data_IF_226960009414
#
_entry.id   IF_226960009414
#
_cell.length_a   1.000
_cell.length_b   1.000
_cell.length_c   1.000
_cell.angle_alpha   90.00
_cell.angle_beta   90.00
_cell.angle_gamma   90.00
#
_symmetry.space_group_name_H-M   'P 1'
#
loop_
_entity.id
_entity.type
_entity.pdbx_description
1 polymer ?
#
# COMPACT_ATOMS: atom_id res chain seq x y z
N UNK A 1 6.85 -41.42 47.60
CA UNK A 1 7.25 -40.61 46.96
C UNK A 1 7.93 -40.55 45.59
N UNK A 2 7.12 -39.81 44.14
CA UNK A 2 7.94 -39.76 42.88
C UNK A 2 6.54 -39.50 42.27
N UNK A 3 6.30 -37.98 41.98
CA UNK A 3 5.74 -37.24 41.19
C UNK A 3 6.66 -37.00 40.17
N UNK A 4 5.94 -37.86 39.01
CA UNK A 4 6.84 -37.74 37.65
C UNK A 4 5.57 -36.02 36.89
N UNK A 5 6.50 -35.30 37.41
CA UNK A 5 6.05 -33.93 35.81
C UNK A 5 6.16 -34.29 34.60
N UNK A 6 5.06 -34.61 34.10
CA UNK A 6 4.94 -34.75 32.23
C UNK A 6 4.88 -33.23 32.15
N UNK A 7 5.49 -32.11 31.93
CA UNK A 7 5.83 -30.85 31.20
C UNK A 7 5.41 -31.11 29.84
N UNK A 8 4.34 -30.27 29.28
CA UNK A 8 4.02 -30.54 28.42
C UNK A 8 4.51 -29.92 27.10
N UNK A 9 5.42 -30.36 26.11
CA UNK A 9 6.39 -29.14 25.52
C UNK A 9 5.74 -28.48 24.48
N UNK A 10 4.69 -27.44 25.16
CA UNK A 10 4.62 -26.50 24.48
C UNK A 10 5.31 -25.64 23.78
N UNK A 11 6.10 -26.46 22.83
CA UNK A 11 6.50 -25.20 22.02
C UNK A 11 5.64 -23.92 21.36
N UNK A 12 5.78 -22.76 21.92
CA UNK A 12 5.34 -22.33 21.78
C UNK A 12 5.48 -21.75 20.23
N UNK A 13 5.08 -21.80 19.33
CA UNK A 13 4.77 -21.27 17.42
C UNK A 13 4.62 -19.94 17.92
N UNK A 14 5.68 -18.62 18.73
CA UNK A 14 5.54 -17.61 18.48
C UNK A 14 4.77 -17.61 17.29
N UNK A 15 4.15 -16.41 16.50
CA UNK A 15 4.18 -15.89 15.63
C UNK A 15 5.09 -15.78 15.01
N UNK A 16 5.92 -15.81 14.00
CA UNK A 16 6.83 -15.31 13.16
C UNK A 16 6.18 -14.34 12.89
N UNK A 17 6.32 -13.01 13.58
CA UNK A 17 6.47 -11.72 13.23
C UNK A 17 7.86 -11.49 12.11
N UNK A 18 6.97 -11.93 10.99
CA UNK A 18 8.18 -11.99 9.70
C UNK A 18 9.30 -10.94 9.84
N UNK A 19 10.16 -11.00 9.96
CA UNK A 19 11.48 -10.48 10.46
C UNK A 19 11.21 -9.56 8.92
N UNK A 20 11.49 -7.85 8.91
CA UNK A 20 11.06 -7.72 7.35
C UNK A 20 12.55 -8.03 6.66
N UNK A 21 12.16 -8.70 5.28
CA UNK A 21 12.61 -8.58 4.33
C UNK A 21 14.20 -8.40 4.58
N UNK A 22 15.32 -8.96 4.31
CA UNK A 22 16.90 -8.02 4.23
C UNK A 22 16.95 -7.78 3.01
N UNK A 23 17.65 -6.00 3.64
CA UNK A 23 17.43 -5.09 2.88
C UNK A 23 18.01 -5.45 1.15
N UNK A 24 18.34 -6.27 0.69
CA UNK A 24 18.97 -7.18 -0.16
C UNK A 24 17.82 -8.33 -1.01
N UNK A 25 17.11 -8.35 -0.04
CA UNK A 25 15.90 -9.75 -0.26
C UNK A 25 15.38 -9.06 -2.24
N UNK A 26 15.36 -10.11 -3.45
CA UNK A 26 14.33 -9.48 -4.02
C UNK A 26 13.18 -9.51 -3.91
N UNK A 27 12.21 -7.97 -4.32
CA UNK A 27 11.10 -7.77 -4.32
C UNK A 27 9.90 -8.80 -5.05
N UNK A 28 8.92 -9.42 -4.28
CA UNK A 28 8.51 -10.59 -4.65
C UNK A 28 6.58 -10.27 -4.50
N UNK A 29 5.58 -10.22 -4.97
CA UNK A 29 4.48 -10.09 -4.52
C UNK A 29 3.40 -9.39 -5.39
N UNK A 30 1.99 -8.31 -5.21
CA UNK A 30 1.32 -8.21 -5.86
C UNK A 30 0.56 -6.42 -5.59
N UNK A 31 0.23 -6.55 -6.89
CA UNK A 31 -0.77 -5.08 -6.67
C UNK A 31 -1.83 -5.60 -5.58
N UNK A 32 -2.03 -4.05 -4.93
CA UNK A 32 -3.61 -4.24 -4.46
C UNK A 32 -4.31 -2.85 -4.68
N UNK A 33 -5.32 -2.82 -5.20
CA UNK A 33 -6.33 -1.96 -6.16
C UNK A 33 -7.16 -1.18 -5.13
N UNK A 34 -7.39 -0.94 -3.68
CA UNK A 34 -8.32 -0.43 -3.19
C UNK A 34 -8.24 1.54 -3.44
N UNK A 35 -7.32 1.89 -3.87
CA UNK A 35 -6.93 3.03 -4.60
C UNK A 35 -6.57 3.20 -5.75
N UNK A 36 -7.13 2.12 -6.72
CA UNK A 36 -6.78 2.52 -8.29
C UNK A 36 -7.78 2.41 -8.96
N UNK A 37 -8.66 3.19 -8.70
CA UNK A 37 -9.79 3.84 -9.26
C UNK A 37 -10.78 4.63 -7.83
N UNK A 38 -10.93 6.13 -8.40
CA UNK A 38 -11.90 6.50 -7.57
C UNK A 38 -13.14 6.16 -6.92
N UNK A 39 -13.76 5.39 -7.96
CA UNK A 39 -14.77 4.97 -7.83
C UNK A 39 -15.09 3.77 -6.84
N UNK A 40 -14.19 3.10 -7.15
CA UNK A 40 -14.21 1.79 -6.70
C UNK A 40 -13.30 1.82 -4.82
N UNK A 41 -13.16 3.00 -4.62
CA UNK A 41 -12.35 3.22 -3.47
C UNK A 41 -12.74 2.61 -1.64
N UNK A 42 -11.85 2.07 -1.36
CA UNK A 42 -11.91 1.18 -0.24
C UNK A 42 -10.61 1.21 0.64
N UNK A 43 -11.02 0.70 1.84
CA UNK A 43 -9.84 0.52 2.85
C UNK A 43 -9.16 -0.14 2.55
N UNK A 44 -7.70 -0.43 2.86
CA UNK A 44 -6.76 -1.66 2.76
C UNK A 44 -6.75 -2.59 4.04
N UNK A 45 -7.18 -4.18 3.29
CA UNK A 45 -7.14 -4.90 4.82
C UNK A 45 -6.03 -5.60 5.06
N UNK A 46 -6.00 -5.52 6.03
CA UNK A 46 -5.22 -6.53 6.91
C UNK A 46 -4.64 -7.65 6.57
N UNK A 47 -5.80 -8.31 6.45
CA UNK A 47 -6.14 -9.55 6.06
C UNK A 47 -4.43 -10.22 5.00
N UNK A 48 -4.35 -8.89 3.91
CA UNK A 48 -4.43 -9.27 2.69
C UNK A 48 -2.79 -9.13 3.16
N UNK A 49 -2.81 -8.26 3.71
CA UNK A 49 -1.17 -8.14 4.29
C UNK A 49 -0.51 -9.37 5.40
N UNK A 50 -1.35 -9.99 5.95
CA UNK A 50 -0.64 -11.08 6.71
C UNK A 50 -0.55 -12.14 5.63
N UNK A 51 -1.75 -12.87 4.94
CA UNK A 51 -1.71 -13.42 4.24
C UNK A 51 -0.47 -13.65 2.92
N UNK A 52 -0.12 -12.22 2.58
CA UNK A 52 1.14 -12.20 1.52
C UNK A 52 2.51 -12.32 2.72
N UNK A 53 2.13 -11.91 3.53
CA UNK A 53 3.43 -12.51 4.24
C UNK A 53 3.98 -14.15 4.65
N UNK A 54 3.11 -14.76 5.28
CA UNK A 54 2.81 -15.86 5.58
C UNK A 54 3.08 -17.05 4.28
N UNK A 55 2.35 -16.50 3.34
CA UNK A 55 2.68 -16.65 1.88
C UNK A 55 4.49 -16.61 1.35
N UNK A 56 5.27 -16.15 2.63
CA UNK A 56 6.68 -15.93 2.13
C UNK A 56 6.99 -14.57 1.36
N UNK A 57 5.65 -13.97 1.01
CA UNK A 57 6.24 -12.84 -0.15
C UNK A 57 6.52 -11.39 0.14
N UNK A 58 7.22 -10.38 0.24
CA UNK A 58 7.89 -9.02 0.53
C UNK A 58 7.56 -8.20 0.45
N UNK A 59 6.25 -8.16 -0.57
CA UNK A 59 6.38 -6.55 -1.71
C UNK A 59 4.82 -6.48 -1.92
N UNK A 60 4.27 -5.29 -2.03
CA UNK A 60 2.65 -4.99 -2.51
C UNK A 60 2.94 -3.39 -3.37
N UNK A 61 2.60 -3.05 -4.31
CA UNK A 61 2.35 -2.00 -5.11
C UNK A 61 1.36 -1.64 -4.98
N UNK A 62 0.82 -0.18 -4.79
CA UNK A 62 -0.57 0.55 -4.48
C UNK A 62 -0.11 1.24 -5.63
N UNK A 63 -0.89 0.70 -6.35
CA UNK A 63 -1.59 2.31 -7.83
C UNK A 63 -2.56 2.59 -7.44
N UNK A 64 -2.59 4.08 -7.17
CA UNK A 64 -3.00 4.72 -6.69
C UNK A 64 -3.42 6.24 -7.76
N UNK A 65 -5.22 6.66 -7.29
CA UNK A 65 -5.45 7.89 -8.23
C UNK A 65 -5.86 9.11 -6.99
N UNK A 66 -5.02 9.70 -8.10
CA UNK A 66 -4.92 11.12 -7.09
C UNK A 66 -6.28 12.12 -6.92
N UNK A 67 -7.36 11.47 -8.29
CA UNK A 67 -8.49 12.14 -7.93
C UNK A 67 -9.36 12.24 -6.22
N UNK A 68 -8.93 10.92 -5.36
CA UNK A 68 -9.20 10.61 -4.15
C UNK A 68 -8.53 11.69 -3.39
N UNK A 69 -7.78 12.30 -3.13
CA UNK A 69 -7.13 13.07 -2.32
C UNK A 69 -7.27 15.21 -2.58
N UNK A 70 -7.82 14.94 -3.79
CA UNK A 70 -7.91 16.49 -4.01
C UNK A 70 -9.80 16.40 -4.01
N UNK A 71 -9.85 18.23 -3.71
CA UNK A 71 -10.84 18.70 -3.08
C UNK A 71 -11.36 19.12 -4.14
N UNK A 72 -12.89 18.87 -5.00
CA UNK A 72 -13.52 19.85 -5.93
C UNK A 72 -12.93 19.73 -7.04
N UNK A 73 -11.80 19.30 -7.49
CA UNK A 73 -11.24 18.77 -9.09
C UNK A 73 -9.58 20.06 -8.90
N UNK A 74 -9.78 20.69 -7.20
CA UNK A 74 -8.64 21.42 -7.32
C UNK A 74 -7.26 21.13 -6.86
N UNK A 75 -6.66 20.88 -8.00
CA UNK A 75 -4.73 19.90 -7.86
C UNK A 75 -4.41 20.40 -6.75
N UNK A 76 -4.22 21.56 -6.33
CA UNK A 76 -3.95 22.14 -4.89
C UNK A 76 -4.08 21.95 -3.70
N UNK A 77 -5.78 21.56 -3.62
CA UNK A 77 -6.27 21.08 -2.46
C UNK A 77 -6.15 19.87 -2.24
N UNK A 78 -5.37 19.51 -1.49
CA UNK A 78 -5.19 18.59 -0.54
C UNK A 78 -5.99 18.56 0.70
N UNK A 79 -6.85 16.50 0.31
CA UNK A 79 -7.49 16.15 1.40
C UNK A 79 -6.52 15.50 2.40
N UNK A 80 -5.90 15.59 3.36
CA UNK A 80 -5.21 14.87 4.19
C UNK A 80 -5.94 14.00 4.65
N UNK A 81 -7.33 13.57 5.12
CA UNK A 81 -7.76 12.38 5.81
C UNK A 81 -7.92 11.51 4.85
N UNK A 82 -8.26 11.77 3.75
CA UNK A 82 -8.21 11.13 2.61
C UNK A 82 -7.02 10.14 2.45
N UNK A 83 -5.40 10.68 2.58
CA UNK A 83 -4.18 9.95 2.84
C UNK A 83 -3.84 8.91 3.81
N UNK A 84 -5.02 9.60 4.99
CA UNK A 84 -5.01 8.24 6.11
C UNK A 84 -5.00 7.30 5.33
N UNK A 85 -5.91 6.85 4.33
CA UNK A 85 -6.31 5.25 3.92
C UNK A 85 -4.36 4.82 3.36
N UNK A 86 -3.29 5.93 2.81
CA UNK A 86 -2.25 5.30 2.28
C UNK A 86 -1.83 5.18 3.68
N UNK A 87 -1.37 5.88 5.15
CA UNK A 87 -0.72 6.27 6.61
C UNK A 87 -0.83 4.29 6.77
N UNK A 88 -2.08 4.10 6.42
CA UNK A 88 -2.42 2.92 7.41
C UNK A 88 -1.85 1.50 6.72
N UNK A 89 -2.19 1.79 5.06
CA UNK A 89 -1.37 0.73 3.99
C UNK A 89 0.46 0.54 4.54
N UNK A 90 1.07 1.62 4.80
CA UNK A 90 2.38 1.99 5.05
C UNK A 90 2.54 1.21 6.38
N UNK A 91 1.94 0.98 7.17
CA UNK A 91 1.62 1.00 8.82
C UNK A 91 1.51 -0.24 9.08
N UNK A 92 0.56 -1.28 7.81
CA UNK A 92 0.69 -2.59 7.64
C UNK A 92 1.85 -3.38 6.97
N UNK A 93 2.04 -2.63 6.02
CA UNK A 93 3.60 -2.97 5.50
C UNK A 93 4.82 -2.88 6.46
N UNK A 94 4.72 -2.18 7.17
CA UNK A 94 5.85 -2.31 8.55
C UNK A 94 5.53 -3.67 9.71
N UNK A 95 4.30 -3.86 9.53
CA UNK A 95 4.14 -4.63 10.97
C UNK A 95 3.70 -5.98 10.11
N UNK A 96 3.61 -6.36 9.15
CA UNK A 96 4.00 -7.55 8.53
C UNK A 96 5.41 -7.70 7.69
N UNK A 97 6.43 -6.75 7.24
CA UNK A 97 7.17 -6.90 6.90
C UNK A 97 7.60 -6.93 5.52
N UNK A 98 6.64 -6.31 4.80
CA UNK A 98 6.35 -6.42 3.21
C UNK A 98 7.13 -5.22 3.03
N UNK A 99 7.18 -4.51 2.13
CA UNK A 99 7.65 -2.98 1.23
C UNK A 99 6.46 -2.78 0.29
N UNK A 100 5.88 -1.39 0.47
CA UNK A 100 5.15 -0.88 0.40
C UNK A 100 5.84 -0.05 -0.49
N UNK A 101 5.42 0.23 -2.39
CA UNK A 101 5.60 0.62 -3.41
C UNK A 101 4.70 1.68 -3.92
N UNK A 102 4.48 2.64 -3.74
CA UNK A 102 3.28 3.86 -3.56
C UNK A 102 3.79 4.28 -5.23
N UNK A 103 2.42 4.23 -6.02
CA UNK A 103 2.66 4.66 -7.47
C UNK A 103 1.31 5.55 -7.72
N UNK A 104 1.57 6.89 -8.33
CA UNK A 104 0.50 7.57 -9.01
C UNK A 104 0.09 6.68 -10.36
N UNK A 105 -0.88 6.11 -10.48
CA UNK A 105 -1.37 5.14 -11.34
C UNK A 105 -2.31 6.35 -12.27
N UNK A 106 -2.95 6.62 -11.71
CA UNK A 106 -3.38 8.20 -12.39
C UNK A 106 -3.25 9.72 -11.37
N UNK A 107 -2.25 10.70 -11.76
CA UNK A 107 -1.64 11.51 -11.53
C UNK A 107 -2.19 12.94 -12.48
N UNK A 108 -1.67 14.33 -11.69
CA UNK A 108 -2.40 15.34 -12.79
C UNK A 108 -2.03 14.90 -13.76
N UNK A 109 -2.71 15.38 -14.79
CA UNK A 109 -2.46 15.46 -15.73
C UNK A 109 -2.16 13.90 -17.30
N UNK A 110 -1.84 13.03 -16.08
CA UNK A 110 -1.91 11.57 -17.15
C UNK A 110 -2.04 10.57 -16.78
N UNK A 111 -3.12 9.50 -17.46
CA UNK A 111 -2.50 7.78 -16.84
C UNK A 111 -3.22 7.62 -18.37
N UNK A 112 -2.81 5.88 -18.05
CA UNK A 112 -2.68 5.22 -19.30
C UNK A 112 -4.15 4.94 -19.78
N UNK A 113 -4.96 4.37 -18.58
CA UNK A 113 -6.08 3.97 -18.73
C UNK A 113 -7.22 5.25 -19.15
N UNK A 114 -8.32 4.62 -20.31
CA UNK A 114 -9.73 5.75 -20.42
C UNK A 114 -10.26 6.59 -19.40
N UNK A 115 -10.83 7.32 -19.09
CA UNK A 115 -10.87 8.43 -20.00
C UNK A 115 -9.39 9.20 -19.45
N UNK A 116 -8.76 9.80 -20.68
CA UNK A 116 -7.78 10.88 -20.25
C UNK A 116 -8.11 12.01 -19.37
N UNK A 117 -7.23 12.60 -19.04
CA UNK A 117 -6.84 13.84 -18.19
C UNK A 117 -7.63 14.80 -19.31
N UNK A 118 -7.60 16.01 -18.31
CA UNK A 118 -8.41 17.19 -19.54
C UNK A 118 -7.39 17.77 -19.61
N UNK A 119 -5.98 17.76 -18.72
CA UNK A 119 -4.50 18.50 -19.29
C UNK A 119 -3.46 17.31 -19.69
N UNK A 120 -2.40 17.77 -20.00
CA UNK A 120 -1.65 16.81 -20.35
C UNK A 120 0.16 16.44 -19.92
N UNK A 121 0.36 15.50 -18.75
CA UNK A 121 1.57 15.95 -17.95
C UNK A 121 2.96 16.33 -19.14
N UNK A 122 2.49 15.71 -19.80
CA UNK A 122 4.13 15.91 -21.20
C UNK A 122 4.02 17.30 -21.36
N UNK A 123 3.07 17.86 -21.28
CA UNK A 123 2.90 19.36 -22.36
C UNK A 123 2.69 20.63 -21.36
N UNK A 124 1.71 20.12 -20.28
CA UNK A 124 1.00 21.13 -19.81
C UNK A 124 2.27 21.55 -18.41
N UNK A 125 2.36 22.69 -17.99
CA UNK A 125 2.93 23.25 -16.93
C UNK A 125 2.36 22.91 -15.94
N UNK A 126 1.36 23.27 -15.88
CA UNK A 126 0.85 23.46 -14.39
C UNK A 126 0.24 21.64 -14.03
N UNK A 127 0.35 21.04 -15.19
CA UNK A 127 0.04 19.85 -14.92
C UNK A 127 1.59 19.10 -14.01
N UNK A 128 2.64 19.62 -14.56
CA UNK A 128 3.64 19.55 -13.76
C UNK A 128 4.39 19.58 -12.48
N UNK A 129 3.61 21.12 -12.69
CA UNK A 129 4.21 21.75 -11.34
C UNK A 129 3.28 20.92 -10.02
N UNK A 130 1.77 20.40 -10.28
CA UNK A 130 1.19 19.98 -9.73
C UNK A 130 1.07 18.65 -9.18
N UNK A 131 2.23 17.58 -10.37
CA UNK A 131 2.40 16.14 -10.07
C UNK A 131 3.82 16.62 -9.35
N UNK A 132 4.87 17.65 -9.25
CA UNK A 132 5.38 17.57 -8.20
C UNK A 132 5.50 18.49 -6.77
N UNK A 133 3.64 18.31 -6.45
CA UNK A 133 3.86 18.95 -4.98
C UNK A 133 3.94 17.68 -4.19
#
# INVERSE_FOLDING_TARGET
MIRRALLPLLLLAAPLLAQAPPKDARWRGFNLLELFRKEEAKPFREEDFRTIAEWGFNFVRLPMDYRLWIRDGDWRKIDDDALKTVDAAVELGKKYGVHVSLNFHRGPGYCVNPPKEAKDLWTDPDAREAFAL
#
